data_IF_291913074322
#
_entry.id   IF_291913074322
#
_cell.length_a   1.000
_cell.length_b   1.000
_cell.length_c   1.000
_cell.angle_alpha   90.00
_cell.angle_beta   90.00
_cell.angle_gamma   90.00
#
_symmetry.space_group_name_H-M   'P 1'
#
loop_
_entity.id
_entity.type
_entity.pdbx_description
1 polymer ?
#
# COMPACT_ATOMS: atom_id res chain seq x y z
N UNK A 1 -11.79 0.34 -51.73
CA UNK A 1 -10.40 0.59 -50.79
C UNK A 1 -10.72 0.92 -49.27
N UNK A 2 -11.13 0.32 -48.98
CA UNK A 2 -11.31 0.64 -47.22
C UNK A 2 -10.43 0.08 -46.12
N UNK A 3 -9.67 1.34 -46.14
CA UNK A 3 -8.53 1.73 -45.19
C UNK A 3 -8.63 0.78 -43.70
N UNK A 4 -8.63 -0.36 -43.25
CA UNK A 4 -8.63 -0.65 -42.14
C UNK A 4 -7.63 -0.28 -41.12
N UNK A 5 -8.02 1.41 -40.66
CA UNK A 5 -7.05 2.01 -39.68
C UNK A 5 -6.98 0.79 -38.38
N UNK A 6 -5.78 0.12 -38.22
CA UNK A 6 -5.36 -0.72 -37.44
C UNK A 6 -5.49 0.43 -36.00
N UNK A 7 -6.50 -0.26 -35.15
CA UNK A 7 -6.39 0.65 -33.77
C UNK A 7 -5.05 -0.10 -32.92
N UNK A 8 -3.65 0.24 -32.87
CA UNK A 8 -3.22 -0.49 -31.86
C UNK A 8 -3.92 0.23 -30.99
N UNK A 9 -4.68 -0.69 -29.66
CA UNK A 9 -4.52 -0.43 -28.57
C UNK A 9 -3.46 -0.38 -27.70
N UNK A 10 -3.16 1.03 -27.91
CA UNK A 10 -1.89 0.94 -26.76
C UNK A 10 -2.84 0.85 -25.48
N UNK A 11 -2.80 -0.38 -24.68
CA UNK A 11 -3.03 -0.72 -23.37
C UNK A 11 -2.20 0.20 -22.24
N UNK A 12 -2.98 1.78 -22.32
CA UNK A 12 -1.97 2.36 -21.59
C UNK A 12 -2.31 1.71 -19.87
N UNK A 13 -0.87 1.60 -19.48
CA UNK A 13 -0.25 1.41 -18.28
C UNK A 13 -1.47 2.14 -17.21
N UNK A 14 -2.02 1.16 -16.03
CA UNK A 14 -2.82 1.57 -15.56
C UNK A 14 -2.10 1.85 -13.74
N UNK A 15 -2.65 2.75 -13.10
CA UNK A 15 -2.05 3.15 -11.86
C UNK A 15 -2.93 2.87 -10.60
N UNK A 16 -2.95 1.61 -9.82
CA UNK A 16 -3.53 1.34 -8.29
C UNK A 16 -3.00 1.98 -7.57
N UNK A 17 -3.76 2.75 -6.44
CA UNK A 17 -3.82 3.13 -5.18
C UNK A 17 -4.32 2.34 -4.06
N UNK A 18 -3.63 1.70 -3.34
CA UNK A 18 -3.92 0.34 -2.22
C UNK A 18 -3.17 1.51 -1.33
N UNK A 19 -4.79 0.78 -0.11
CA UNK A 19 -4.61 1.45 1.11
C UNK A 19 -5.20 0.33 2.08
N UNK A 20 -4.97 0.51 3.46
CA UNK A 20 -5.65 0.05 4.58
C UNK A 20 -6.71 1.18 5.28
N UNK A 21 -7.54 0.69 5.65
CA UNK A 21 -8.82 1.57 6.28
C UNK A 21 -9.48 1.21 7.74
N UNK A 22 -9.51 1.72 8.29
CA UNK A 22 -10.05 1.58 9.90
C UNK A 22 -11.29 2.37 10.15
N UNK A 23 -10.97 3.81 10.08
CA UNK A 23 -12.08 5.38 9.82
C UNK A 23 -11.72 6.56 10.03
N UNK A 24 -10.79 6.96 9.32
CA UNK A 24 -9.96 7.80 8.64
C UNK A 24 -10.59 8.38 7.82
N UNK A 25 -11.78 8.73 6.98
CA UNK A 25 -12.74 9.35 6.73
C UNK A 25 -12.12 10.28 5.95
N UNK A 26 -12.21 11.84 6.39
CA UNK A 26 -11.23 12.65 6.05
C UNK A 26 -10.17 12.42 5.13
N UNK A 27 -9.03 11.72 5.61
CA UNK A 27 -8.25 11.30 5.58
C UNK A 27 -7.83 10.79 4.27
N UNK A 28 -8.86 9.86 3.96
CA UNK A 28 -9.47 8.95 2.72
C UNK A 28 -9.90 9.87 1.62
N UNK A 29 -10.51 10.88 2.01
CA UNK A 29 -11.23 12.00 1.20
C UNK A 29 -10.45 12.97 0.83
N UNK A 30 -9.76 13.22 1.69
CA UNK A 30 -8.14 14.20 1.22
C UNK A 30 -7.33 13.28 0.21
N UNK A 31 -7.09 12.17 0.22
CA UNK A 31 -6.19 11.18 -0.35
C UNK A 31 -7.16 10.89 -2.22
N UNK A 32 -8.21 10.63 -1.98
CA UNK A 32 -9.09 10.80 -2.96
C UNK A 32 -8.83 12.18 -4.21
N UNK A 33 -9.37 13.37 -3.39
CA UNK A 33 -8.93 14.62 -4.21
C UNK A 33 -7.58 14.75 -5.02
N UNK A 34 -6.58 14.43 -4.05
CA UNK A 34 -5.25 14.78 -4.40
C UNK A 34 -5.25 13.72 -5.53
N UNK A 35 -5.31 12.33 -5.39
CA UNK A 35 -4.40 11.34 -6.14
C UNK A 35 -5.41 10.77 -7.57
N UNK A 36 -6.86 11.81 -7.76
CA UNK A 36 -7.80 11.00 -8.53
C UNK A 36 -7.20 11.18 -9.81
N UNK A 37 -6.65 12.91 -10.08
CA UNK A 37 -5.70 12.74 -11.10
C UNK A 37 -4.48 12.02 -12.10
N UNK A 38 -4.28 11.19 -11.15
CA UNK A 38 -2.86 9.82 -11.80
C UNK A 38 -3.44 8.36 -10.94
N UNK A 39 -4.70 8.14 -10.62
CA UNK A 39 -5.05 7.21 -10.26
C UNK A 39 -5.99 6.51 -11.14
N UNK A 40 -6.26 5.25 -11.42
CA UNK A 40 -7.37 4.84 -11.93
C UNK A 40 -7.91 4.03 -11.48
N UNK A 41 -7.39 3.44 -9.96
CA UNK A 41 -8.38 2.88 -9.37
C UNK A 41 -7.69 2.94 -7.78
N UNK A 42 -8.67 3.10 -6.95
CA UNK A 42 -8.32 3.24 -5.46
C UNK A 42 -8.73 1.76 -4.91
N UNK A 43 -8.13 1.01 -4.23
CA UNK A 43 -8.24 -0.34 -3.87
C UNK A 43 -8.20 -0.30 -1.93
N UNK A 44 -9.12 -0.20 -1.33
CA UNK A 44 -9.19 -0.37 0.11
C UNK A 44 -9.63 -1.32 0.66
N UNK A 45 -8.51 -1.98 1.92
CA UNK A 45 -9.36 -2.83 2.92
C UNK A 45 -9.70 -2.50 3.87
N UNK A 46 -10.89 -2.55 4.59
CA UNK A 46 -11.38 -2.79 6.04
C UNK A 46 -11.83 -4.20 6.60
N UNK A 47 -11.04 -4.37 7.99
CA UNK A 47 -10.85 -5.73 8.68
C UNK A 47 -11.91 -5.05 9.80
N UNK A 48 -13.02 -6.47 9.78
CA UNK A 48 -13.94 -6.54 10.84
C UNK A 48 -13.67 -6.59 12.01
N UNK A 49 -12.14 -6.97 12.23
CA UNK A 49 -11.58 -6.28 13.84
C UNK A 49 -10.68 -5.38 13.59
N UNK A 50 -10.30 -5.09 14.94
CA UNK A 50 -9.46 -4.23 15.37
C UNK A 50 -7.48 -5.26 15.54
N UNK A 51 -6.59 -4.05 15.25
CA UNK A 51 -5.54 -4.62 15.52
C UNK A 51 -5.22 -5.84 16.96
N UNK A 52 -6.06 -5.05 18.06
CA UNK A 52 -5.87 -6.21 19.51
C UNK A 52 -6.66 -7.34 18.78
N UNK A 53 -7.57 -7.63 18.20
CA UNK A 53 -8.46 -8.77 17.92
C UNK A 53 -9.74 -8.51 17.85
N UNK A 54 -10.24 -7.14 18.78
CA UNK A 54 -11.58 -6.73 19.31
C UNK A 54 -12.35 -6.46 17.80
N UNK A 55 -13.66 -6.99 17.82
CA UNK A 55 -14.62 -7.09 17.05
C UNK A 55 -14.99 -5.43 16.75
N UNK A 56 -15.04 -5.27 15.62
CA UNK A 56 -15.78 -3.71 15.06
C UNK A 56 -16.68 -3.74 13.97
N UNK A 57 -17.33 -2.78 13.80
CA UNK A 57 -18.11 -1.98 12.66
C UNK A 57 -17.26 -1.73 11.40
N UNK A 58 -18.04 -1.75 10.33
CA UNK A 58 -17.40 -1.87 9.36
C UNK A 58 -17.67 -0.09 9.41
N UNK A 59 -16.62 1.16 9.17
CA UNK A 59 -17.06 2.65 8.89
C UNK A 59 -16.88 2.98 7.68
N UNK A 60 -16.16 2.15 6.59
CA UNK A 60 -16.50 2.82 4.99
C UNK A 60 -17.78 3.03 4.58
N UNK A 61 -18.31 4.03 3.91
CA UNK A 61 -19.42 4.84 3.50
C UNK A 61 -19.18 4.86 1.95
N UNK A 62 -19.54 4.13 0.96
CA UNK A 62 -19.62 4.62 -0.72
C UNK A 62 -19.96 5.81 -0.54
N UNK A 63 -21.49 6.24 -0.14
CA UNK A 63 -21.73 6.88 -0.81
C UNK A 63 -21.61 8.65 -0.12
N UNK A 64 -20.46 8.58 0.92
CA UNK A 64 -19.60 9.69 0.90
C UNK A 64 -18.70 9.78 0.00
N UNK A 65 -18.26 9.25 -0.87
CA UNK A 65 -17.29 8.86 -1.86
C UNK A 65 -17.85 8.88 -3.48
N UNK A 66 -18.98 9.35 -3.78
CA UNK A 66 -20.07 8.94 -4.87
C UNK A 66 -19.26 9.70 -6.24
N UNK A 67 -18.44 10.83 -6.03
CA UNK A 67 -17.37 11.03 -7.37
C UNK A 67 -16.24 9.87 -7.93
N UNK A 68 -15.85 9.47 -6.36
CA UNK A 68 -14.90 8.77 -6.80
C UNK A 68 -15.78 6.87 -6.97
N UNK A 69 -16.65 6.60 -6.82
CA UNK A 69 -17.52 5.44 -6.74
C UNK A 69 -16.96 4.49 -7.70
N UNK A 70 -16.96 4.83 -9.32
CA UNK A 70 -16.59 4.17 -10.02
C UNK A 70 -14.81 3.31 -10.55
N UNK A 71 -14.02 4.02 -9.32
CA UNK A 71 -12.60 3.98 -9.25
C UNK A 71 -12.38 3.19 -8.17
N UNK A 72 -13.29 3.21 -7.09
CA UNK A 72 -13.19 2.82 -5.92
C UNK A 72 -13.33 0.92 -5.75
N UNK A 73 -12.42 0.17 -5.35
CA UNK A 73 -12.19 -1.44 -5.22
C UNK A 73 -12.02 -1.30 -3.79
N UNK A 74 -13.57 -2.12 -2.76
CA UNK A 74 -13.30 -1.99 -1.44
C UNK A 74 -13.82 -3.20 -1.10
N UNK A 75 -13.01 -4.23 -0.12
CA UNK A 75 -12.78 -5.50 0.38
C UNK A 75 -13.02 -5.25 1.75
N UNK A 76 -13.82 -6.00 1.96
CA UNK A 76 -13.69 -6.88 3.67
C UNK A 76 -12.96 -7.75 4.10
N UNK A 77 -12.64 -7.50 5.02
CA UNK A 77 -11.55 -8.40 5.47
C UNK A 77 -12.17 -9.33 6.63
N UNK A 78 -13.29 -10.38 6.78
CA UNK A 78 -13.86 -11.01 7.38
C UNK A 78 -13.44 -11.57 8.25
N UNK A 79 -12.19 -12.51 7.99
CA UNK A 79 -11.58 -13.57 9.49
C UNK A 79 -10.50 -12.77 9.50
N UNK A 80 -10.29 -12.77 11.11
CA UNK A 80 -8.46 -12.68 11.48
C UNK A 80 -7.91 -14.03 10.75
N UNK A 81 -6.28 -13.65 10.79
CA UNK A 81 -5.65 -15.00 10.07
C UNK A 81 -5.56 -15.83 11.21
N UNK A 82 -5.07 -17.09 10.72
CA UNK A 82 -5.24 -18.68 11.23
C UNK A 82 -3.97 -18.57 12.57
N UNK A 83 -3.15 -18.39 12.34
CA UNK A 83 -1.79 -18.57 12.80
C UNK A 83 -2.04 -17.04 14.28
N UNK A 84 -2.75 -16.99 14.88
CA UNK A 84 -2.73 -16.27 15.85
C UNK A 84 -1.88 -17.09 17.03
N UNK A 85 -1.27 -16.21 18.28
CA UNK A 85 -1.11 -16.84 19.04
C UNK A 85 -2.80 -17.02 20.19
N UNK A 86 -3.01 -18.07 21.01
CA UNK A 86 -4.49 -18.41 21.92
C UNK A 86 -4.01 -16.66 22.97
N UNK A 87 -4.77 -15.94 23.18
CA UNK A 87 -4.21 -14.75 24.00
C UNK A 87 -4.64 -14.83 25.04
N UNK A 88 -6.05 -16.22 25.51
CA UNK A 88 -6.27 -17.03 26.76
C UNK A 88 -5.05 -17.28 27.06
N UNK A 89 -4.29 -17.77 26.34
CA UNK A 89 -2.93 -18.75 26.59
C UNK A 89 -2.43 -17.93 27.58
N UNK A 90 -1.58 -16.85 26.75
CA UNK A 90 -0.43 -16.20 27.44
C UNK A 90 -1.08 -15.65 29.12
N UNK A 91 0.88 -16.07 29.60
CA UNK A 91 0.85 -15.05 30.46
C UNK A 91 1.04 -13.21 30.66
N UNK A 92 1.06 -12.78 31.65
CA UNK A 92 1.15 -11.04 31.30
C UNK A 92 2.54 -10.83 32.08
N UNK A 93 3.39 -11.80 31.01
CA UNK A 93 4.75 -11.61 31.29
C UNK A 93 5.31 -10.94 29.87
N UNK A 94 6.60 -10.96 29.59
CA UNK A 94 7.81 -10.25 28.53
C UNK A 94 7.23 -11.07 27.14
N UNK A 95 7.10 -12.14 28.11
CA UNK A 95 7.06 -13.11 26.92
C UNK A 95 5.73 -12.72 25.71
N UNK A 96 4.31 -13.12 26.72
CA UNK A 96 3.49 -13.48 26.55
C UNK A 96 3.25 -11.58 25.96
N UNK A 97 3.44 -10.37 26.28
CA UNK A 97 3.31 -9.01 25.80
C UNK A 97 4.00 -9.24 24.28
N UNK A 98 5.02 -9.86 24.10
CA UNK A 98 5.57 -10.09 22.66
C UNK A 98 4.84 -11.02 21.92
N UNK A 99 4.14 -12.06 22.16
CA UNK A 99 2.86 -12.42 21.32
C UNK A 99 2.32 -11.98 21.22
N UNK A 100 1.28 -10.63 21.95
CA UNK A 100 -0.08 -9.94 22.18
C UNK A 100 0.64 -9.14 20.58
N UNK A 101 1.71 -8.38 20.94
CA UNK A 101 1.99 -7.82 19.64
C UNK A 101 2.20 -8.00 18.32
N UNK A 102 2.83 -9.58 18.34
CA UNK A 102 2.91 -10.35 17.29
C UNK A 102 1.51 -10.64 16.80
N UNK A 103 0.70 -10.83 16.89
CA UNK A 103 -0.68 -11.29 16.89
C UNK A 103 -1.44 -9.46 16.28
N UNK A 104 -0.84 -8.80 16.92
CA UNK A 104 -1.59 -7.21 15.90
C UNK A 104 -0.85 -7.04 14.88
N UNK A 105 0.55 -7.84 14.95
CA UNK A 105 1.38 -7.39 13.52
C UNK A 105 0.83 -8.28 12.53
N UNK A 106 0.27 -9.67 12.88
CA UNK A 106 -0.46 -11.09 11.54
C UNK A 106 -1.52 -10.24 11.56
N UNK A 107 -2.16 -9.66 12.09
CA UNK A 107 -3.81 -8.81 11.59
C UNK A 107 -3.69 -7.99 10.85
N UNK A 108 -2.39 -7.23 10.74
CA UNK A 108 -1.72 -5.52 10.07
C UNK A 108 -1.52 -6.81 8.66
N UNK A 109 -0.91 -7.46 8.64
CA UNK A 109 -0.04 -8.15 7.71
C UNK A 109 -1.32 -8.73 6.76
N UNK A 110 -2.47 -9.45 7.68
CA UNK A 110 -3.15 -10.05 6.62
C UNK A 110 -4.50 -9.07 6.27
N UNK A 111 -5.02 -7.94 6.75
CA UNK A 111 -5.79 -7.03 6.46
C UNK A 111 -5.05 -6.49 4.99
N UNK A 112 -3.29 -5.54 5.32
CA UNK A 112 -2.86 -5.59 4.11
C UNK A 112 -2.52 -6.63 2.88
N UNK A 113 -2.48 -7.75 3.23
CA UNK A 113 -1.86 -8.64 1.71
C UNK A 113 -3.34 -8.87 1.04
N UNK A 114 -4.66 -8.74 2.20
CA UNK A 114 -6.08 -9.00 1.50
C UNK A 114 -6.00 -7.87 0.18
N UNK A 115 -5.24 -6.88 0.13
CA UNK A 115 -5.49 -5.86 -0.72
C UNK A 115 -4.99 -6.59 -2.65
N UNK A 116 -4.62 -8.39 -2.44
CA UNK A 116 -4.67 -8.56 -3.67
C UNK A 116 -5.73 -9.06 -4.21
N UNK A 117 -6.89 -9.34 -3.42
CA UNK A 117 -8.25 -9.79 -4.51
C UNK A 117 -8.31 -8.60 -4.81
N UNK A 118 -7.87 -7.20 -4.85
CA UNK A 118 -8.70 -5.94 -5.68
C UNK A 118 -7.44 -5.69 -6.38
N UNK A 119 -7.01 -6.42 -6.53
CA UNK A 119 -5.97 -5.64 -7.85
C UNK A 119 -5.74 -6.87 -9.38
N UNK A 120 -7.01 -8.05 -9.11
CA UNK A 120 -7.15 -8.84 -10.17
C UNK A 120 -7.19 -8.73 -11.32
N UNK A 121 -8.06 -7.49 -11.49
CA UNK A 121 -8.17 -6.39 -12.91
C UNK A 121 -6.48 -6.12 -13.75
N UNK A 122 -5.77 -5.81 -12.67
CA UNK A 122 -4.42 -5.30 -12.90
C UNK A 122 -3.86 -6.30 -14.62
N UNK A 123 -3.19 -5.39 -15.09
CA UNK A 123 -2.22 -6.48 -15.59
C UNK A 123 -0.68 -6.48 -15.12
N UNK A 124 0.29 -7.18 -15.59
CA UNK A 124 1.38 -7.56 -15.34
C UNK A 124 2.22 -6.37 -15.77
N UNK A 125 1.89 -5.34 -15.87
CA UNK A 125 2.69 -4.11 -16.24
C UNK A 125 1.38 -3.01 -15.74
N UNK A 126 1.12 -2.63 -15.44
CA UNK A 126 -0.03 -1.87 -14.64
C UNK A 126 1.25 -1.77 -12.53
N UNK A 127 1.14 -0.59 -12.34
CA UNK A 127 1.75 0.08 -11.12
C UNK A 127 0.88 -0.49 -9.71
N UNK A 128 1.44 -0.55 -9.37
CA UNK A 128 0.65 -0.88 -7.87
C UNK A 128 1.35 -0.30 -6.80
N UNK A 129 0.82 0.48 -5.88
CA UNK A 129 1.08 1.33 -4.81
C UNK A 129 0.69 1.02 -3.81
N UNK A 130 1.36 1.03 -2.77
CA UNK A 130 0.57 0.75 -1.80
C UNK A 130 1.20 1.78 -0.26
N UNK A 131 0.23 2.03 0.45
CA UNK A 131 0.81 3.13 1.52
C UNK A 131 -0.47 3.17 2.61
N UNK A 132 -0.05 3.19 3.77
CA UNK A 132 -0.94 4.04 4.78
C UNK A 132 -1.43 5.00 4.30
N UNK A 133 -3.13 5.62 5.03
CA UNK A 133 -3.88 6.45 4.38
C UNK A 133 -3.09 7.54 4.67
N UNK A 134 -2.54 7.74 5.26
CA UNK A 134 -2.44 9.63 5.86
C UNK A 134 -0.42 9.49 5.24
N UNK A 135 -0.51 8.31 4.44
CA UNK A 135 0.98 9.06 3.32
C UNK A 135 0.37 8.94 1.92
N UNK A 136 0.50 10.31 1.74
CA UNK A 136 -0.51 10.40 0.39
C UNK A 136 0.60 10.91 -0.73
N UNK A 137 1.01 10.47 -1.79
CA UNK A 137 2.39 10.64 -2.42
C UNK A 137 2.00 11.37 -2.93
N UNK A 138 3.05 12.41 -3.90
CA UNK A 138 2.77 13.45 -4.76
C UNK A 138 3.34 13.14 -5.84
N UNK A 139 2.28 12.74 -7.28
CA UNK A 139 2.21 12.24 -8.76
C UNK A 139 2.70 13.42 -9.74
N UNK A 140 2.66 14.53 -9.24
CA UNK A 140 3.06 15.73 -10.04
C UNK A 140 4.48 15.19 -10.58
N UNK A 141 4.37 15.71 -11.66
CA UNK A 141 5.64 15.19 -12.72
C UNK A 141 6.66 13.99 -12.79
N UNK A 142 5.54 13.09 -11.95
CA UNK A 142 6.07 11.39 -12.05
C UNK A 142 5.56 10.94 -13.49
N UNK A 143 7.17 10.79 -14.13
CA UNK A 143 7.10 9.61 -15.41
C UNK A 143 6.89 8.15 -14.97
N UNK A 144 5.84 7.41 -14.89
CA UNK A 144 5.88 6.03 -14.72
C UNK A 144 6.07 5.03 -15.61
N UNK A 145 5.60 5.39 -17.11
CA UNK A 145 6.18 4.74 -18.37
C UNK A 145 7.46 4.53 -18.71
N UNK A 146 8.70 5.69 -18.18
CA UNK A 146 9.85 5.94 -18.57
C UNK A 146 10.53 4.98 -17.20
N UNK A 147 10.05 4.82 -16.46
CA UNK A 147 10.74 3.68 -15.27
C UNK A 147 11.17 2.58 -15.54
N UNK A 148 12.73 2.54 -15.29
CA UNK A 148 12.99 1.15 -15.25
C UNK A 148 13.42 0.45 -13.93
N UNK A 149 13.01 1.33 -12.85
CA UNK A 149 13.22 0.52 -11.64
C UNK A 149 12.29 -0.45 -11.51
N UNK A 150 12.88 -1.81 -10.93
CA UNK A 150 11.50 -2.74 -9.68
C UNK A 150 10.54 -1.92 -8.79
N UNK A 151 11.16 -0.88 -7.93
CA UNK A 151 10.72 -0.47 -6.89
C UNK A 151 10.79 1.25 -6.89
N UNK A 152 9.68 1.66 -7.03
CA UNK A 152 9.61 3.48 -6.35
C UNK A 152 8.57 3.28 -5.16
N UNK A 153 9.59 4.42 -4.74
CA UNK A 153 9.12 5.46 -3.27
C UNK A 153 9.14 6.40 -3.49
N UNK A 154 8.58 6.94 -2.68
CA UNK A 154 7.84 8.40 -2.52
C UNK A 154 8.73 8.86 -1.24
N UNK A 155 9.66 10.01 -1.20
CA UNK A 155 9.81 10.76 0.12
C UNK A 155 8.83 11.48 0.13
N UNK A 156 8.69 11.30 1.78
CA UNK A 156 7.11 11.98 2.49
C UNK A 156 7.88 13.17 3.07
N UNK A 157 7.08 13.90 3.60
CA UNK A 157 7.24 15.14 5.22
C UNK A 157 6.72 14.32 5.90
N UNK A 158 7.33 13.93 7.35
CA UNK A 158 6.91 13.31 8.51
C UNK A 158 6.28 14.42 9.65
N UNK A 159 5.37 13.95 9.88
CA UNK A 159 4.25 15.14 11.15
C UNK A 159 4.40 14.22 12.33
N UNK A 160 4.73 14.99 13.51
CA UNK A 160 4.00 14.31 14.82
C UNK A 160 2.94 14.92 15.30
N UNK A 161 1.77 14.12 15.85
CA UNK A 161 0.93 14.46 16.23
C UNK A 161 -0.22 15.65 15.38
N UNK A 162 0.20 16.83 14.97
CA UNK A 162 0.01 17.79 14.48
C UNK A 162 0.75 18.32 12.95
N UNK A 163 -0.02 18.52 11.71
CA UNK A 163 0.86 19.20 10.70
C UNK A 163 1.83 20.39 10.89
N UNK A 164 2.05 20.94 12.07
CA UNK A 164 2.72 21.90 12.18
C UNK A 164 4.18 21.72 12.63
N UNK A 165 4.30 20.04 13.66
CA UNK A 165 5.32 19.29 13.77
C UNK A 165 6.12 18.95 12.93
N UNK A 166 6.50 19.28 11.82
CA UNK A 166 7.68 18.43 11.47
C UNK A 166 8.64 17.81 11.81
N UNK A 167 9.19 16.65 11.20
CA UNK A 167 10.46 15.97 11.56
C UNK A 167 11.04 15.76 10.76
N UNK A 168 12.03 16.26 10.74
CA UNK A 168 13.25 16.41 9.51
C UNK A 168 14.52 15.56 9.92
N UNK A 169 14.55 15.23 10.94
CA UNK A 169 15.55 13.95 11.26
C UNK A 169 15.30 12.62 10.37
N UNK A 170 14.27 12.78 10.12
CA UNK A 170 13.57 10.99 9.90
C UNK A 170 13.36 11.08 8.12
N UNK A 171 14.38 10.52 7.20
CA UNK A 171 13.72 10.27 5.92
C UNK A 171 12.50 8.95 5.69
N UNK A 172 11.32 9.55 5.73
CA UNK A 172 10.04 9.00 5.72
C UNK A 172 9.78 8.22 4.14
N UNK A 173 10.01 7.42 3.60
CA UNK A 173 9.38 6.58 2.52
C UNK A 173 8.52 5.56 2.81
N UNK A 174 7.06 6.76 2.77
CA UNK A 174 5.85 5.98 3.22
C UNK A 174 5.34 5.10 1.66
N UNK A 175 4.89 5.95 0.92
CA UNK A 175 4.39 5.24 -0.47
C UNK A 175 5.27 4.34 -1.25
N UNK A 176 5.26 3.42 -1.70
CA UNK A 176 6.16 2.26 -2.45
C UNK A 176 5.19 1.50 -3.32
N UNK A 177 5.68 1.36 -4.54
CA UNK A 177 5.29 0.89 -5.48
C UNK A 177 5.87 0.30 -6.42
N UNK A 178 5.13 -1.16 -7.08
CA UNK A 178 6.25 -1.61 -8.34
C UNK A 178 5.34 -2.18 -9.52
N UNK A 179 5.52 -2.40 -10.71
CA UNK A 179 5.30 -3.16 -11.67
C UNK A 179 4.17 -4.75 -10.93
N UNK A 180 2.76 -4.93 -11.32
CA UNK A 180 2.34 -6.16 -10.49
C UNK A 180 3.08 -7.53 -10.55
N UNK A 181 3.70 -7.65 -11.36
CA UNK A 181 4.79 -8.51 -12.16
C UNK A 181 6.17 -8.29 -11.24
N UNK A 182 6.08 -7.61 -10.33
CA UNK A 182 7.31 -7.82 -9.31
C UNK A 182 6.62 -7.72 -8.07
N UNK A 183 5.28 -7.51 -7.50
CA UNK A 183 4.24 -7.32 -6.31
C UNK A 183 4.45 -9.03 -5.87
N UNK A 184 5.08 -9.19 -4.63
CA UNK A 184 5.12 -10.41 -3.62
C UNK A 184 3.79 -10.13 -3.10
N UNK A 185 3.84 -9.61 -2.16
CA UNK A 185 2.69 -8.82 -1.22
C UNK A 185 2.99 -7.90 -1.06
N UNK A 186 1.41 -7.33 -0.70
CA UNK A 186 1.52 -5.94 0.03
C UNK A 186 2.32 -5.94 1.30
N UNK A 187 2.19 -6.61 2.43
CA UNK A 187 3.42 -6.34 3.35
C UNK A 187 4.75 -6.97 2.94
N UNK A 188 4.94 -7.54 2.33
CA UNK A 188 6.70 -7.60 1.39
C UNK A 188 6.72 -5.88 0.85
N UNK A 189 6.09 -5.30 0.18
CA UNK A 189 5.91 -3.91 -0.45
C UNK A 189 6.29 -3.42 1.01
N UNK A 190 5.39 -3.06 1.91
CA UNK A 190 6.10 -2.29 3.23
C UNK A 190 6.67 -2.09 3.57
N UNK A 191 7.21 -3.80 4.22
CA UNK A 191 8.79 -4.10 5.09
C UNK A 191 10.02 -3.66 3.83
N UNK A 192 10.26 -3.07 2.65
CA UNK A 192 11.08 -3.19 1.76
C UNK A 192 11.86 -2.12 2.33
N UNK A 193 13.00 -2.39 2.53
CA UNK A 193 14.52 -1.21 3.25
C UNK A 193 14.92 -0.10 1.72
N UNK A 194 14.25 0.73 2.02
CA UNK A 194 14.24 2.45 0.85
C UNK A 194 15.55 2.51 1.07
N UNK A 195 16.63 1.83 0.63
CA UNK A 195 18.05 2.19 0.38
C UNK A 195 18.42 1.74 -0.77
N UNK A 196 19.53 2.92 -1.34
CA UNK A 196 20.26 2.00 -2.62
C UNK A 196 21.77 1.72 -1.59
N UNK A 197 22.05 0.39 -2.31
CA UNK A 197 22.61 -0.68 -1.89
C UNK A 197 23.82 -0.38 -2.51
N UNK A 198 25.18 -0.47 -2.83
CA UNK A 198 26.50 -0.54 -3.52
C UNK A 198 26.25 -2.07 -4.54
N UNK A 199 26.39 -1.76 -5.77
CA UNK A 199 26.53 -2.84 -6.54
C UNK A 199 27.39 -3.89 -6.10
N UNK A 200 28.79 -4.03 -5.75
CA UNK A 200 29.44 -4.96 -5.01
C UNK A 200 28.56 -6.08 -3.75
N UNK A 201 27.39 -5.42 -3.18
CA UNK A 201 27.12 -5.99 -2.34
C UNK A 201 26.15 -7.17 -2.78
N UNK A 202 27.06 -7.96 -2.86
CA UNK A 202 26.13 -9.76 -3.60
C UNK A 202 24.91 -10.18 -2.52
N UNK A 203 25.18 -9.86 -1.44
CA UNK A 203 23.75 -10.30 -0.55
C UNK A 203 22.57 -9.64 -0.94
N UNK A 204 22.61 -8.65 -2.00
CA UNK A 204 21.27 -7.89 -2.06
C UNK A 204 20.73 -8.55 -3.34
N UNK A 205 21.72 -9.72 -4.12
CA UNK A 205 21.41 -10.54 -4.89
C UNK A 205 20.22 -11.94 -4.37
N UNK A 206 20.74 -12.00 -3.14
CA UNK A 206 19.30 -13.32 -2.28
C UNK A 206 18.70 -12.68 -1.79
N UNK A 207 18.76 -11.20 -1.53
CA UNK A 207 16.99 -10.66 -0.38
C UNK A 207 16.21 -10.34 -1.34
N UNK A 208 15.24 -11.08 -0.79
CA UNK A 208 14.11 -10.08 -0.84
C UNK A 208 13.65 -8.89 -0.15
N UNK A 209 14.24 -8.41 0.26
CA UNK A 209 14.34 -6.60 0.88
C UNK A 209 15.13 -5.73 0.53
N UNK A 210 16.39 -5.81 -0.05
CA UNK A 210 16.69 -5.20 -0.13
C UNK A 210 17.49 -5.41 -1.74
N UNK A 211 17.12 -3.76 -2.31
CA UNK A 211 17.60 -3.90 -4.25
C UNK A 211 18.49 -2.78 -4.28
N UNK A 212 19.06 -3.15 -5.31
CA UNK A 212 20.66 -2.17 -5.70
C UNK A 212 19.80 -1.08 -6.35
N UNK A 213 18.81 -1.14 -6.98
CA UNK A 213 18.43 0.29 -7.47
C UNK A 213 16.85 0.84 -7.71
N UNK A 214 16.13 1.63 -6.65
CA UNK A 214 14.87 1.87 -6.26
C UNK A 214 15.12 3.58 -6.77
N UNK A 215 13.84 3.65 -7.35
CA UNK A 215 13.47 5.02 -7.65
C UNK A 215 12.77 5.54 -6.62
N UNK A 216 13.65 7.15 -6.25
CA UNK A 216 12.88 7.76 -5.22
C UNK A 216 12.39 8.68 -5.43
N UNK A 217 11.42 9.16 -5.49
CA UNK A 217 10.62 10.31 -6.12
C UNK A 217 10.42 11.57 -4.75
N UNK A 218 10.94 12.49 -4.87
CA UNK A 218 10.93 13.77 -4.13
C UNK A 218 9.95 14.87 -4.28
#
# INVERSE_FOLDING_TARGET
>A
IVNSKCFNLYHLMKVFDCTTFYNENMMLELRFNILDPYIDKFVITEAKYSHSGEKKKLNFDINKFKDFKKKINYIVVENEPDNLFDENKLHLDKSGNNQIRENSIKRIAHQRDSLISGIEEADENDYIFYSDNDEIPRFENVNLEKNKNKIVAFKQKLFYYKFNLLCDRIEWHGTRGCKKKHLKSFSWLRDLKIKNYPIYRIDTLFSDTKYTNIKIIT
#
